data_IF_238548009471
#
_entry.id   IF_238548009471
#
_cell.length_a   1.000
_cell.length_b   1.000
_cell.length_c   1.000
_cell.angle_alpha   90.00
_cell.angle_beta   90.00
_cell.angle_gamma   90.00
#
_symmetry.space_group_name_H-M   'P 1'
#
loop_
_entity.id
_entity.type
_entity.pdbx_description
1 polymer ?
#
# COMPACT_ATOMS: atom_id res chain seq x y z
N UNK A 1 2.14 12.18 55.98
CA UNK A 1 1.73 11.01 55.94
C UNK A 1 0.58 10.62 54.99
N UNK A 2 0.21 10.54 53.65
CA UNK A 2 0.00 8.97 53.66
C UNK A 2 -1.36 9.12 53.66
N UNK A 3 -2.43 8.95 52.73
CA UNK A 3 -2.92 8.03 51.70
C UNK A 3 -4.46 8.04 51.67
N UNK A 4 -5.30 8.21 50.90
CA UNK A 4 -5.14 7.17 49.66
C UNK A 4 -6.55 7.47 49.01
N UNK A 5 -6.79 6.67 47.95
CA UNK A 5 -8.04 6.37 47.26
C UNK A 5 -8.77 7.52 46.34
N UNK A 6 -9.05 7.07 45.01
CA UNK A 6 -9.57 5.89 44.07
C UNK A 6 -9.40 5.74 42.70
N UNK A 7 -8.76 5.79 41.67
CA UNK A 7 -9.64 5.13 40.39
C UNK A 7 -10.47 5.61 39.13
N UNK A 8 -10.36 5.83 37.99
CA UNK A 8 -9.81 4.79 37.16
C UNK A 8 -9.67 5.37 35.76
N UNK A 9 -8.12 5.19 35.20
CA UNK A 9 -8.38 3.84 33.78
C UNK A 9 -9.87 4.71 33.12
N UNK A 10 -9.08 5.45 31.48
CA UNK A 10 -8.97 4.98 30.31
C UNK A 10 -8.36 5.77 29.25
N UNK A 11 -7.37 5.05 28.87
CA UNK A 11 -6.48 5.31 26.69
C UNK A 11 -7.66 5.82 26.58
N UNK A 12 -7.07 6.92 25.56
CA UNK A 12 -7.29 7.16 24.29
C UNK A 12 -6.59 7.45 23.07
N UNK A 13 -5.97 6.55 22.69
CA UNK A 13 -5.83 6.46 20.91
C UNK A 13 -5.60 7.92 20.60
N UNK A 14 -4.70 7.72 19.87
CA UNK A 14 -4.12 8.13 18.61
C UNK A 14 -5.35 8.51 17.68
N UNK A 15 -5.06 10.01 17.57
CA UNK A 15 -5.63 10.79 16.30
C UNK A 15 -4.52 11.30 15.60
N UNK A 16 -4.48 10.98 14.39
CA UNK A 16 -3.62 11.39 13.57
C UNK A 16 -3.71 13.25 13.50
N UNK A 17 -3.02 13.98 13.79
CA UNK A 17 -3.53 15.20 13.66
C UNK A 17 -2.78 15.67 12.38
N UNK A 18 -3.95 15.80 11.64
CA UNK A 18 -4.14 16.85 9.90
C UNK A 18 -3.54 18.22 10.68
N UNK A 19 -2.53 18.48 10.56
CA UNK A 19 -1.88 20.00 11.56
C UNK A 19 -3.02 21.08 10.06
N UNK A 20 -3.91 21.38 10.89
CA UNK A 20 -5.03 22.54 11.05
C UNK A 20 -3.95 23.47 10.97
N UNK A 21 -3.21 24.04 10.49
CA UNK A 21 -2.21 25.68 10.86
C UNK A 21 -3.47 26.74 10.91
N UNK A 22 -3.95 26.45 12.15
CA UNK A 22 -5.07 27.63 12.32
C UNK A 22 -4.21 29.00 12.98
N UNK A 23 -3.31 29.46 11.84
CA UNK A 23 -3.18 30.54 12.10
C UNK A 23 -3.70 32.06 12.61
N UNK A 24 -3.07 31.97 14.13
CA UNK A 24 -4.16 32.76 14.62
C UNK A 24 -4.23 34.29 14.32
N UNK A 25 -3.34 34.70 13.15
CA UNK A 25 -3.46 36.00 12.07
C UNK A 25 -4.58 36.18 11.32
N UNK A 26 -4.63 37.20 11.31
CA UNK A 26 -5.98 37.74 10.12
C UNK A 26 -5.50 37.65 8.83
N UNK A 27 -6.22 37.09 7.80
CA UNK A 27 -5.67 37.00 6.71
C UNK A 27 -5.68 38.40 6.02
N UNK A 28 -4.33 39.19 5.35
CA UNK A 28 -4.24 40.27 4.92
C UNK A 28 -4.47 40.12 3.64
N UNK A 29 -5.23 41.20 3.21
CA UNK A 29 -5.16 41.53 1.76
C UNK A 29 -4.91 42.25 0.90
N UNK A 30 -4.39 41.89 -0.07
CA UNK A 30 -3.28 42.43 -1.08
C UNK A 30 -3.56 42.59 -2.59
N UNK A 31 -3.31 42.90 -3.70
CA UNK A 31 -3.84 43.77 -4.94
C UNK A 31 -2.91 42.28 -5.46
N UNK A 32 -3.60 41.69 -6.42
CA UNK A 32 -2.31 40.85 -7.43
C UNK A 32 -3.41 40.96 -8.93
N UNK A 33 -2.51 40.96 -9.52
CA UNK A 33 -2.15 41.07 -11.01
C UNK A 33 -2.06 39.98 -11.89
N UNK A 34 -2.86 39.32 -12.50
CA UNK A 34 -2.52 37.82 -12.89
C UNK A 34 -3.43 38.14 -14.77
N UNK A 35 -2.41 37.51 -15.17
CA UNK A 35 -3.08 36.88 -16.75
C UNK A 35 -4.76 36.66 -17.16
N UNK A 36 -5.99 37.35 -17.27
CA UNK A 36 -7.22 36.57 -17.29
C UNK A 36 -7.20 35.31 -18.18
N UNK A 37 -5.97 34.51 -19.16
CA UNK A 37 -6.36 33.35 -19.20
C UNK A 37 -5.85 32.29 -17.76
N UNK A 38 -4.74 32.86 -16.88
CA UNK A 38 -4.50 32.47 -15.82
C UNK A 38 -5.87 32.11 -15.01
N UNK A 39 -6.25 33.17 -14.58
CA UNK A 39 -7.80 33.34 -13.96
C UNK A 39 -9.26 32.50 -14.36
N UNK A 40 -9.41 32.22 -15.92
CA UNK A 40 -9.91 31.38 -16.19
C UNK A 40 -10.11 30.10 -15.58
N UNK A 41 -8.48 29.97 -15.67
CA UNK A 41 -8.32 28.29 -14.93
C UNK A 41 -8.64 28.67 -13.91
N UNK A 42 -8.26 28.81 -12.57
CA UNK A 42 -8.41 29.65 -11.45
C UNK A 42 -9.85 29.10 -11.42
N UNK A 43 -10.48 30.06 -12.40
CA UNK A 43 -12.30 30.04 -11.84
C UNK A 43 -12.76 28.85 -12.13
N UNK A 44 -12.38 27.48 -13.23
CA UNK A 44 -12.59 26.55 -13.46
C UNK A 44 -12.30 25.64 -12.54
N UNK A 45 -10.71 25.41 -11.87
CA UNK A 45 -10.20 24.20 -11.04
C UNK A 45 -10.72 24.88 -9.46
N UNK A 46 -10.87 26.07 -8.90
CA UNK A 46 -10.86 25.97 -7.47
C UNK A 46 -12.56 25.42 -7.27
N UNK A 47 -13.29 25.08 -7.87
CA UNK A 47 -14.33 24.28 -7.96
C UNK A 47 -14.10 22.66 -7.44
N UNK A 48 -13.09 22.14 -8.53
CA UNK A 48 -13.02 20.73 -8.74
C UNK A 48 -12.16 20.46 -7.64
N UNK A 49 -11.29 21.42 -6.92
CA UNK A 49 -10.35 20.98 -5.77
C UNK A 49 -11.29 21.34 -4.62
N UNK A 50 -12.61 21.25 -4.25
CA UNK A 50 -13.40 21.50 -3.15
C UNK A 50 -12.74 22.77 -2.43
N UNK A 51 -12.42 23.61 -3.51
CA UNK A 51 -11.80 24.99 -2.54
C UNK A 51 -13.48 25.89 -2.21
N UNK A 52 -13.10 26.58 -1.25
CA UNK A 52 -14.73 27.66 -0.94
C UNK A 52 -14.36 28.82 -1.20
N UNK A 53 -13.41 29.19 -1.59
CA UNK A 53 -12.94 30.53 -2.81
C UNK A 53 -11.65 30.42 -3.38
N UNK A 54 -11.81 31.27 -4.63
CA UNK A 54 -10.45 31.14 -5.10
C UNK A 54 -8.93 31.65 -4.00
N UNK A 55 -9.43 32.25 -3.38
CA UNK A 55 -8.19 32.66 -2.06
C UNK A 55 -7.83 31.66 -1.66
N UNK A 56 -8.42 30.49 -1.67
CA UNK A 56 -8.03 29.47 -0.96
C UNK A 56 -7.14 28.15 -1.85
N UNK A 57 -7.51 28.33 -3.20
CA UNK A 57 -7.37 28.24 -4.09
C UNK A 57 -5.95 28.54 -4.44
N UNK A 58 -5.71 29.64 -4.91
CA UNK A 58 -4.07 30.51 -4.57
C UNK A 58 -3.24 30.07 -4.04
N UNK A 59 -3.81 30.42 -2.65
CA UNK A 59 -3.60 30.21 -0.93
C UNK A 59 -2.46 28.62 -1.33
N UNK A 60 -3.57 27.24 -1.46
CA UNK A 60 -2.75 26.13 -1.70
C UNK A 60 -1.35 26.10 -3.01
N UNK A 61 -1.65 26.90 -3.70
CA UNK A 61 -1.23 26.38 -4.77
C UNK A 61 0.23 27.41 -4.60
N UNK A 62 0.22 28.45 -3.95
CA UNK A 62 1.43 29.41 -3.67
C UNK A 62 2.08 28.52 -2.83
N UNK A 63 1.22 27.31 -1.73
CA UNK A 63 2.34 26.78 -0.89
C UNK A 63 2.83 25.28 -1.52
N UNK A 64 2.17 24.73 -2.52
CA UNK A 64 2.58 23.89 -3.07
C UNK A 64 4.01 24.21 -4.35
N UNK A 65 3.92 25.53 -4.41
CA UNK A 65 5.26 26.21 -5.29
C UNK A 65 6.15 26.30 -4.20
N UNK A 66 6.24 27.15 -3.29
CA UNK A 66 6.98 27.07 -2.13
C UNK A 66 7.56 25.89 -1.90
N UNK A 67 6.64 25.12 -1.14
CA UNK A 67 6.86 24.03 -0.84
C UNK A 67 8.01 23.24 -2.05
N UNK A 68 7.64 23.13 -3.57
CA UNK A 68 8.36 22.84 -4.22
C UNK A 68 9.61 22.89 -4.41
N UNK A 69 9.77 24.75 -4.08
CA UNK A 69 10.85 25.26 -4.52
C UNK A 69 11.93 25.55 -2.67
N UNK A 70 11.13 24.91 -2.17
CA UNK A 70 11.90 24.73 -0.34
C UNK A 70 12.94 23.34 -0.25
N UNK A 71 11.96 22.56 -0.96
CA UNK A 71 12.16 20.74 -1.02
C UNK A 71 13.33 20.57 0.05
N UNK A 72 13.23 20.93 1.33
CA UNK A 72 13.94 21.06 2.52
C UNK A 72 13.16 21.73 3.62
N UNK A 73 11.98 21.79 3.44
CA UNK A 73 10.78 22.25 4.85
C UNK A 73 9.99 21.02 4.42
N UNK A 74 9.40 21.04 5.68
CA UNK A 74 8.35 19.82 6.33
C UNK A 74 6.97 19.74 5.14
N UNK A 75 6.68 21.22 4.51
CA UNK A 75 5.55 21.29 3.76
C UNK A 75 5.91 20.93 2.50
N UNK A 76 6.87 20.10 1.89
CA UNK A 76 7.26 19.50 0.54
C UNK A 76 6.85 18.11 0.99
N UNK A 77 6.51 17.38 2.01
CA UNK A 77 6.27 16.02 2.20
C UNK A 77 4.80 15.94 2.35
N UNK A 78 4.14 16.80 2.78
CA UNK A 78 2.29 17.51 2.85
C UNK A 78 2.07 16.88 1.53
N UNK A 79 2.15 17.60 0.32
CA UNK A 79 1.88 17.51 -0.67
C UNK A 79 2.33 16.12 -1.58
N UNK A 80 3.60 15.92 -1.30
CA UNK A 80 4.67 14.56 -2.81
C UNK A 80 4.31 13.28 -1.73
N UNK A 81 3.95 13.33 -0.44
CA UNK A 81 3.79 11.78 0.09
C UNK A 81 2.35 11.34 -0.33
N UNK A 82 0.76 11.97 -0.94
CA UNK A 82 0.12 11.31 -1.00
C UNK A 82 -0.04 10.83 -2.36
N UNK A 83 0.56 11.66 -3.27
CA UNK A 83 1.31 11.52 -4.33
C UNK A 83 1.99 10.14 -4.75
N UNK A 84 2.74 10.08 -4.16
CA UNK A 84 4.10 8.96 -4.02
C UNK A 84 2.87 7.80 -3.79
N UNK A 85 2.24 7.57 -2.48
CA UNK A 85 1.39 6.71 -2.21
C UNK A 85 0.98 6.06 -2.69
N UNK A 86 -0.31 6.90 -3.64
CA UNK A 86 -0.90 6.76 -4.79
C UNK A 86 -0.59 5.94 -6.08
N UNK A 87 1.15 6.23 -6.44
CA UNK A 87 1.66 6.00 -7.26
C UNK A 87 2.35 4.47 -6.95
N UNK A 88 2.80 4.66 -5.69
CA UNK A 88 3.08 3.09 -4.83
C UNK A 88 2.25 2.08 -4.90
N UNK A 89 0.62 2.55 -4.99
CA UNK A 89 -0.15 1.88 -4.39
C UNK A 89 -0.63 1.07 -6.06
N UNK A 90 -0.97 2.19 -6.93
CA UNK A 90 -0.82 1.78 -8.63
C UNK A 90 0.05 0.93 -8.53
N UNK A 91 1.64 0.92 -8.46
CA UNK A 91 2.15 -0.46 -9.04
C UNK A 91 2.15 -1.21 -8.02
N UNK A 92 1.85 -1.57 -6.67
CA UNK A 92 1.58 -2.65 -6.30
C UNK A 92 0.52 -3.16 -6.40
N UNK A 93 -0.81 -2.63 -6.67
CA UNK A 93 -1.93 -2.97 -7.71
C UNK A 93 -2.03 -3.49 -8.66
N UNK A 94 -1.10 -3.13 -9.93
CA UNK A 94 -0.90 -3.86 -10.90
C UNK A 94 0.18 -4.74 -10.79
N UNK A 95 1.60 -4.96 -9.69
CA UNK A 95 2.06 -6.53 -9.69
C UNK A 95 1.31 -7.23 -9.32
N UNK A 96 0.51 -6.87 -7.98
CA UNK A 96 -0.25 -7.99 -7.58
C UNK A 96 -0.93 -8.62 -8.73
N UNK A 97 -2.26 -7.74 -9.72
CA UNK A 97 -2.82 -8.38 -10.42
C UNK A 97 -2.06 -9.15 -11.61
N UNK A 98 -0.62 -8.85 -12.15
CA UNK A 98 0.03 -9.43 -12.90
C UNK A 98 0.26 -11.19 -12.26
N UNK A 99 0.49 -10.94 -11.18
CA UNK A 99 1.59 -12.22 -10.34
C UNK A 99 -0.08 -12.91 -10.02
N UNK A 100 -1.44 -12.89 -9.53
CA UNK A 100 -2.66 -13.39 -9.37
C UNK A 100 -2.57 -14.00 -10.89
N UNK A 101 -2.63 -13.56 -12.15
CA UNK A 101 -2.85 -14.46 -13.53
C UNK A 101 -1.86 -14.91 -13.92
N UNK A 102 -0.60 -14.77 -12.87
CA UNK A 102 0.76 -15.68 -13.81
C UNK A 102 0.46 -17.23 -12.71
N UNK A 103 0.46 -16.87 -11.58
CA UNK A 103 0.18 -18.37 -10.38
C UNK A 103 -1.18 -18.72 -10.76
N UNK A 104 -2.42 -18.38 -11.66
CA UNK A 104 -3.34 -18.96 -11.67
C UNK A 104 -2.67 -19.78 -12.82
N UNK A 105 -2.36 -19.25 -13.88
CA UNK A 105 -1.80 -19.60 -15.12
C UNK A 105 -1.10 -21.11 -14.42
N UNK A 106 -0.05 -20.56 -13.88
CA UNK A 106 1.14 -21.89 -13.43
C UNK A 106 0.07 -23.16 -12.32
N UNK A 107 -0.54 -22.36 -11.95
CA UNK A 107 -1.34 -23.61 -10.88
C UNK A 107 -2.57 -24.41 -12.09
N UNK A 108 -2.92 -23.69 -13.26
CA UNK A 108 -3.51 -24.86 -14.20
C UNK A 108 -2.54 -25.59 -14.88
N UNK A 109 -1.72 -25.68 -15.29
CA UNK A 109 -0.25 -26.26 -16.06
C UNK A 109 0.30 -27.53 -14.60
N UNK A 110 0.00 -26.88 -13.78
CA UNK A 110 0.67 -27.50 -12.10
C UNK A 110 -0.39 -29.05 -12.23
N UNK A 111 -2.05 -28.37 -11.94
CA UNK A 111 -2.77 -29.60 -12.24
C UNK A 111 -2.84 -30.51 -13.34
N UNK A 112 -2.19 -30.31 -14.50
CA UNK A 112 -2.87 -30.93 -15.52
C UNK A 112 -1.45 -31.78 -14.94
N UNK A 113 -0.58 -31.68 -15.40
CA UNK A 113 1.15 -32.32 -14.89
C UNK A 113 0.24 -33.12 -13.35
N UNK A 114 -0.24 -32.99 -12.64
CA UNK A 114 -0.48 -33.97 -11.42
C UNK A 114 -1.07 -34.82 -11.68
N UNK A 115 -2.51 -34.77 -12.07
CA UNK A 115 -3.60 -35.58 -12.77
C UNK A 115 -2.92 -36.47 -13.92
N UNK A 116 -2.12 -36.22 -14.76
CA UNK A 116 -1.04 -36.96 -16.08
C UNK A 116 -0.17 -37.98 -15.16
N UNK A 117 0.48 -36.90 -13.91
CA UNK A 117 1.01 -37.94 -13.41
C UNK A 117 0.22 -39.22 -12.22
N UNK A 118 -0.35 -39.10 -11.79
CA UNK A 118 -1.86 -39.46 -11.19
C UNK A 118 -1.90 -40.57 -12.01
N UNK A 119 -2.19 -40.57 -13.07
CA UNK A 119 -2.83 -41.42 -14.16
C UNK A 119 -2.08 -42.33 -14.75
N UNK A 120 -0.48 -42.15 -14.99
CA UNK A 120 0.51 -42.74 -15.10
C UNK A 120 1.00 -44.25 -14.59
N UNK A 121 0.66 -43.35 -13.00
CA UNK A 121 1.76 -44.35 -11.82
C UNK A 121 0.60 -45.04 -11.37
N UNK A 122 -1.04 -44.87 -11.61
CA UNK A 122 -1.72 -45.70 -11.35
C UNK A 122 -1.84 -44.94 -9.53
N UNK A 123 -1.75 -43.58 -9.14
CA UNK A 123 -1.51 -43.49 -7.84
C UNK A 123 -2.83 -43.11 -6.81
N UNK A 124 -2.96 -44.14 -5.78
CA UNK A 124 -4.32 -44.28 -5.27
C UNK A 124 -4.16 -42.18 -4.10
N UNK A 125 -5.84 -42.41 -3.72
CA UNK A 125 -5.75 -41.14 -3.14
C UNK A 125 -5.26 -41.04 -1.29
N UNK A 126 -5.06 -42.04 -1.35
CA UNK A 126 -4.09 -42.40 0.34
C UNK A 126 -2.78 -41.75 0.41
N UNK A 127 -2.26 -42.15 -0.71
CA UNK A 127 -0.73 -41.95 -1.16
C UNK A 127 -0.83 -40.44 -1.32
N UNK A 128 -1.74 -40.21 -2.44
CA UNK A 128 -1.47 -38.40 -2.75
C UNK A 128 -2.02 -37.61 -1.35
N UNK A 129 -2.85 -37.97 -0.74
CA UNK A 129 -3.19 -37.44 1.07
C UNK A 129 -1.66 -37.52 1.67
N UNK A 130 -1.19 -38.46 1.57
CA UNK A 130 -0.02 -38.69 2.77
C UNK A 130 1.17 -38.11 2.06
N UNK A 131 1.32 -37.47 0.61
CA UNK A 131 2.94 -37.26 -0.51
C UNK A 131 2.25 -35.61 -0.09
N UNK A 132 1.20 -35.33 -0.36
CA UNK A 132 0.35 -34.02 0.47
C UNK A 132 0.92 -33.17 1.71
N UNK A 133 0.71 -33.90 2.50
CA UNK A 133 0.86 -33.90 3.94
C UNK A 133 2.40 -33.77 4.03
N UNK A 134 3.07 -34.91 3.71
CA UNK A 134 4.48 -34.35 3.40
C UNK A 134 5.47 -33.29 2.80
N UNK A 135 4.86 -33.07 2.28
CA UNK A 135 5.38 -31.77 1.37
C UNK A 135 4.60 -30.50 1.93
N UNK A 136 3.69 -30.63 2.53
CA UNK A 136 3.40 -28.90 3.41
C UNK A 136 4.31 -29.26 4.09
N UNK A 137 4.61 -30.41 5.21
CA UNK A 137 5.24 -30.10 6.18
C UNK A 137 7.32 -29.95 5.83
N UNK A 138 7.49 -30.21 4.45
CA UNK A 138 8.42 -30.35 4.80
C UNK A 138 8.77 -28.35 4.06
N UNK A 139 8.10 -27.84 3.41
CA UNK A 139 7.74 -26.47 2.62
C UNK A 139 7.93 -25.81 3.83
N UNK A 140 7.19 -26.17 5.39
CA UNK A 140 6.79 -25.15 6.20
C UNK A 140 8.27 -25.26 6.78
N UNK A 141 8.80 -26.60 6.94
CA UNK A 141 10.23 -27.07 7.74
C UNK A 141 11.59 -25.93 7.00
N UNK A 142 11.12 -25.77 5.72
CA UNK A 142 12.73 -25.13 5.17
C UNK A 142 12.46 -23.62 4.67
N UNK A 143 11.31 -22.99 5.63
CA UNK A 143 10.72 -21.67 4.88
C UNK A 143 10.73 -21.62 3.24
N UNK A 144 10.02 -22.64 2.10
CA UNK A 144 9.55 -22.73 1.12
C UNK A 144 11.09 -22.67 0.38
N UNK A 145 12.28 -22.99 0.58
CA UNK A 145 12.98 -23.26 0.04
C UNK A 145 13.16 -24.86 -0.19
N UNK A 146 12.90 -25.18 -1.34
CA UNK A 146 12.63 -26.65 -2.02
C UNK A 146 14.00 -27.31 -2.82
N UNK A 147 14.50 -27.80 -2.10
CA UNK A 147 15.99 -28.75 -2.78
C UNK A 147 16.03 -29.68 -3.04
N UNK A 148 15.90 -29.74 -5.19
CA UNK A 148 15.88 -30.76 -5.61
C UNK A 148 16.78 -32.10 -5.28
N UNK A 149 17.82 -31.85 -5.09
CA UNK A 149 18.80 -33.12 -4.55
C UNK A 149 18.20 -33.97 -3.54
N UNK A 150 17.99 -33.30 -2.48
CA UNK A 150 17.37 -33.58 -1.57
C UNK A 150 16.03 -34.55 -1.32
N UNK A 151 15.40 -33.90 -2.68
CA UNK A 151 14.13 -34.34 -2.77
C UNK A 151 14.32 -36.18 -3.76
N UNK A 152 15.57 -35.77 -3.95
CA UNK A 152 15.49 -37.11 -5.13
C UNK A 152 16.41 -38.14 -3.79
N UNK A 153 17.13 -37.53 -3.12
CA UNK A 153 17.70 -38.60 -2.47
C UNK A 153 16.76 -38.92 -1.16
N UNK A 154 15.66 -38.18 -0.91
CA UNK A 154 14.55 -39.31 0.01
C UNK A 154 13.80 -39.79 -1.41
N UNK A 155 12.97 -39.97 -2.34
CA UNK A 155 12.92 -40.78 -3.25
C UNK A 155 13.52 -41.80 -2.77
N UNK A 156 14.69 -42.16 -2.90
CA UNK A 156 15.96 -43.52 -3.92
C UNK A 156 16.19 -43.58 -2.27
N UNK A 157 15.84 -43.55 -1.13
CA UNK A 157 16.23 -44.07 0.03
C UNK A 157 15.04 -45.45 0.67
N UNK A 158 14.98 -46.69 0.00
CA UNK A 158 14.88 -47.50 0.07
C UNK A 158 14.99 -48.15 1.37
#
# INVERSE_FOLDING_TARGET
>A
MQSDKIKNTEEKAEKTEVCEVTSEYKKQRFGLKIFPETLEIVDTLFKHDNCKSRSEFIEKAVRFYCGYLLNKEHTATEFIAPQLTAMAEGIVKGTEQRLSRALFKIAVELGAVTHMLAAVHEIDDDTMIKLRAMCIDEVKRINGVINFEKAVRYQRLD
#
